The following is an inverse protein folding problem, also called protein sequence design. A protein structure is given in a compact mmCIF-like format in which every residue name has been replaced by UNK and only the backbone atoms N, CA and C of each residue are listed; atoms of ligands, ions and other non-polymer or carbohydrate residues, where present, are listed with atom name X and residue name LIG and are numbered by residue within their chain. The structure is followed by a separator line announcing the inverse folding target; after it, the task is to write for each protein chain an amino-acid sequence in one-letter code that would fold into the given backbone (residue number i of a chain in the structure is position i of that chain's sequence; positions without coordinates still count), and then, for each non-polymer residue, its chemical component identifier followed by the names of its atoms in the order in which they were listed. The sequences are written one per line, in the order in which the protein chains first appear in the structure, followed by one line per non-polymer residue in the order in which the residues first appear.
data_IF_160580916075
#
_entry.id   IF_160580916075
#
_cell.length_a   1.000
_cell.length_b   1.000
_cell.length_c   1.000
_cell.angle_alpha   90.00
_cell.angle_beta   90.00
_cell.angle_gamma   90.00
#
_symmetry.space_group_name_H-M   'P 1'
#
loop_
_entity.id
_entity.type
_entity.pdbx_description
1 polymer ?
#
# COMPACT_ATOMS: atom_id res chain seq x y z
N UNK A 1 -30.52 30.56 92.45
CA UNK A 1 -29.54 30.93 92.52
C UNK A 1 -28.24 30.84 92.05
N UNK A 2 -28.00 31.91 92.00
CA UNK A 2 -26.41 32.02 91.79
C UNK A 2 -25.97 32.19 90.47
N UNK A 3 -25.64 33.23 90.09
CA UNK A 3 -24.21 34.10 89.80
C UNK A 3 -23.80 33.60 89.31
N UNK A 4 -22.70 34.16 88.31
CA UNK A 4 -21.95 34.99 87.39
C UNK A 4 -20.89 34.27 86.72
N UNK A 5 -20.45 35.13 85.88
CA UNK A 5 -19.66 36.25 85.56
C UNK A 5 -18.89 35.94 84.21
N UNK A 6 -19.42 37.35 83.47
CA UNK A 6 -18.50 38.08 82.45
C UNK A 6 -16.81 37.84 82.47
N UNK A 7 -16.22 37.35 81.34
CA UNK A 7 -14.84 37.87 81.25
C UNK A 7 -14.77 37.90 79.40
N UNK A 8 -14.80 39.16 79.13
CA UNK A 8 -14.51 39.95 77.88
C UNK A 8 -13.31 39.20 77.92
N UNK A 9 -12.70 38.66 76.61
CA UNK A 9 -11.30 39.18 76.32
C UNK A 9 -11.00 39.65 74.62
N UNK A 10 -11.41 40.95 74.50
CA UNK A 10 -10.15 40.69 73.11
C UNK A 10 -9.22 39.66 73.23
N UNK A 11 -8.87 39.74 71.79
CA UNK A 11 -8.00 39.75 70.85
C UNK A 11 -7.64 39.19 69.50
N UNK A 12 -7.21 40.01 68.52
CA UNK A 12 -6.37 40.03 67.61
C UNK A 12 -7.44 39.27 66.02
N UNK A 13 -7.80 40.50 65.30
CA UNK A 13 -8.04 40.24 64.14
C UNK A 13 -6.81 39.71 63.59
N UNK A 14 -6.31 38.27 63.50
CA UNK A 14 -4.87 37.65 62.77
C UNK A 14 -5.50 37.92 61.14
N UNK A 15 -5.22 39.01 60.10
CA UNK A 15 -5.30 38.92 58.92
C UNK A 15 -4.42 37.84 58.18
N UNK A 16 -4.90 36.63 58.01
CA UNK A 16 -4.25 35.61 57.50
C UNK A 16 -4.21 36.03 55.78
N UNK A 17 -3.63 37.06 55.65
CA UNK A 17 -2.44 37.64 54.09
C UNK A 17 -2.89 36.14 53.06
N UNK A 18 -3.52 35.57 52.81
CA UNK A 18 -2.98 34.03 51.91
C UNK A 18 -2.59 34.98 50.35
N UNK A 19 -1.01 34.77 50.37
CA UNK A 19 -0.11 35.40 49.54
C UNK A 19 -0.39 34.14 48.41
N UNK A 20 -1.33 34.52 47.74
CA UNK A 20 -1.92 34.09 46.03
C UNK A 20 -0.38 33.87 45.58
N UNK A 21 0.86 32.67 45.90
CA UNK A 21 1.83 32.91 45.12
C UNK A 21 1.05 32.13 43.58
N UNK A 22 0.74 32.63 43.09
CA UNK A 22 0.32 32.66 41.60
C UNK A 22 1.53 31.66 40.76
N UNK A 23 1.40 30.91 40.36
CA UNK A 23 2.51 29.65 39.66
C UNK A 23 1.97 30.50 38.44
N UNK A 24 3.29 31.75 38.44
CA UNK A 24 3.85 31.95 37.18
C UNK A 24 3.94 30.77 36.51
N UNK A 25 3.33 29.93 35.68
CA UNK A 25 4.15 28.91 34.62
C UNK A 25 5.17 29.90 33.98
N UNK A 26 5.98 29.60 33.67
CA UNK A 26 6.51 30.50 32.80
C UNK A 26 5.66 30.10 30.93
N UNK A 27 5.05 30.89 31.10
CA UNK A 27 4.67 30.84 29.59
C UNK A 27 5.67 31.05 28.58
N UNK A 28 6.52 30.31 28.19
CA UNK A 28 6.83 30.39 26.86
C UNK A 28 5.91 31.07 26.38
N UNK A 29 6.24 32.61 25.83
CA UNK A 29 5.28 33.22 25.09
C UNK A 29 5.86 32.37 23.70
N UNK A 30 4.11 31.77 23.24
CA UNK A 30 4.23 31.14 21.93
C UNK A 30 4.45 32.10 20.85
N UNK A 31 5.92 32.30 20.17
CA UNK A 31 6.40 32.79 19.66
C UNK A 31 4.95 32.85 17.98
N UNK A 32 4.87 33.89 17.36
CA UNK A 32 4.08 33.87 16.23
C UNK A 32 4.49 33.18 15.09
N UNK A 33 3.65 32.33 14.44
CA UNK A 33 4.66 31.73 12.96
C UNK A 33 4.94 32.93 12.43
N UNK A 34 4.01 33.58 12.49
CA UNK A 34 4.37 35.07 11.16
C UNK A 34 5.56 35.62 12.10
N UNK A 35 6.12 35.53 12.92
CA UNK A 35 7.11 36.10 13.52
C UNK A 35 8.59 34.92 12.95
N UNK A 36 8.18 34.05 12.88
CA UNK A 36 9.37 33.02 12.21
C UNK A 36 10.14 32.78 11.22
N UNK A 37 11.18 32.65 11.00
CA UNK A 37 11.48 32.37 9.75
C UNK A 37 10.71 30.93 8.93
N UNK A 38 10.82 30.83 7.90
CA UNK A 38 10.73 29.59 6.92
C UNK A 38 11.32 28.32 7.37
N UNK A 39 12.84 28.44 7.40
CA UNK A 39 13.56 27.45 8.30
C UNK A 39 12.83 27.09 9.89
N UNK A 40 12.94 28.21 10.69
CA UNK A 40 12.31 27.48 12.24
C UNK A 40 10.92 27.26 12.12
N UNK A 41 9.89 27.46 11.31
CA UNK A 41 8.82 26.48 10.98
C UNK A 41 8.81 25.26 10.42
N UNK A 42 9.55 25.23 9.61
CA UNK A 42 10.13 23.72 9.05
C UNK A 42 10.79 23.21 10.04
N UNK A 43 11.15 23.35 11.20
CA UNK A 43 12.09 22.69 12.12
C UNK A 43 10.98 21.97 13.36
N UNK A 44 10.01 23.05 13.33
CA UNK A 44 8.85 22.53 14.58
C UNK A 44 8.16 21.70 13.80
N UNK A 45 8.05 21.55 12.54
CA UNK A 45 7.45 20.67 11.84
C UNK A 45 8.04 19.11 11.57
N UNK A 46 8.84 19.04 11.18
CA UNK A 46 9.33 18.18 11.54
C UNK A 46 10.22 17.56 13.16
N UNK A 47 10.24 18.17 13.81
CA UNK A 47 10.40 17.68 15.82
C UNK A 47 9.08 17.27 15.53
N UNK A 48 7.74 17.75 15.14
CA UNK A 48 6.31 17.28 15.82
C UNK A 48 6.08 15.93 15.38
N UNK A 49 6.63 16.41 13.57
CA UNK A 49 6.65 14.52 12.82
C UNK A 49 7.31 13.15 13.08
N UNK A 50 8.39 13.85 14.58
CA UNK A 50 9.38 13.25 14.61
C UNK A 50 8.73 12.41 16.25
N UNK A 51 7.90 13.16 16.66
CA UNK A 51 7.04 12.82 17.73
C UNK A 51 5.73 11.68 17.21
N UNK A 52 6.20 10.69 16.76
CA UNK A 52 5.11 9.85 16.05
C UNK A 52 3.61 9.79 16.78
N UNK A 53 3.11 10.42 17.54
CA UNK A 53 1.27 10.56 18.00
C UNK A 53 0.63 11.83 17.30
N UNK A 54 1.25 12.43 16.76
CA UNK A 54 0.59 13.78 16.47
C UNK A 54 0.99 13.72 14.68
N UNK A 55 0.76 13.38 13.76
CA UNK A 55 1.56 13.49 12.56
C UNK A 55 0.53 15.15 12.09
N UNK A 56 -0.93 15.21 12.35
CA UNK A 56 -1.64 16.30 11.87
C UNK A 56 -0.55 17.28 12.64
N UNK A 57 -0.30 17.54 13.11
CA UNK A 57 0.64 19.05 14.05
C UNK A 57 1.59 19.22 13.01
N UNK A 58 2.34 18.55 12.62
CA UNK A 58 3.20 18.76 11.59
C UNK A 58 2.83 19.21 10.08
N UNK A 59 1.36 18.82 9.93
CA UNK A 59 1.42 19.08 8.69
C UNK A 59 0.70 20.43 8.84
N UNK A 60 0.68 21.31 9.92
CA UNK A 60 -0.09 22.82 9.96
C UNK A 60 1.47 23.37 9.76
N UNK A 61 2.68 23.23 10.44
CA UNK A 61 3.55 24.03 10.57
C UNK A 61 4.45 23.56 8.91
N UNK A 62 4.14 22.89 8.43
CA UNK A 62 4.59 22.84 6.89
C UNK A 62 3.59 23.57 5.64
N UNK A 63 2.63 23.19 6.41
CA UNK A 63 1.13 24.48 5.05
C UNK A 63 1.44 25.40 5.38
N UNK A 64 2.09 25.94 6.55
CA UNK A 64 2.19 27.53 6.89
C UNK A 64 3.36 28.48 6.67
N UNK A 65 4.25 26.88 6.30
CA UNK A 65 5.75 27.29 5.51
C UNK A 65 5.41 27.96 4.05
N UNK A 66 4.43 27.32 3.17
CA UNK A 66 4.24 27.48 2.10
C UNK A 66 3.38 28.90 2.06
N UNK A 67 2.38 29.11 3.26
CA UNK A 67 1.28 30.28 2.98
C UNK A 67 2.50 31.64 2.99
N UNK A 68 3.26 31.38 4.08
CA UNK A 68 3.94 32.58 4.57
C UNK A 68 5.13 32.82 3.70
N UNK A 69 5.82 31.67 3.29
CA UNK A 69 7.13 31.88 2.65
C UNK A 69 7.03 30.72 1.25
N UNK A 70 5.92 31.02 -0.01
CA UNK A 70 5.89 30.31 -0.70
C UNK A 70 6.70 30.24 -2.42
N UNK A 71 7.84 31.19 -2.00
CA UNK A 71 8.70 30.94 -2.91
C UNK A 71 10.20 30.46 -2.21
N UNK A 72 10.35 29.81 -0.76
CA UNK A 72 11.42 29.94 -0.74
C UNK A 72 11.92 28.31 -1.05
N UNK A 73 13.14 28.16 -0.79
CA UNK A 73 13.46 25.93 -0.94
C UNK A 73 12.90 25.51 0.14
N UNK A 74 12.60 26.16 1.59
CA UNK A 74 11.77 25.54 2.46
C UNK A 74 10.38 25.13 2.27
N UNK A 75 9.36 26.21 1.42
CA UNK A 75 8.37 25.61 0.95
C UNK A 75 8.54 24.36 0.17
N UNK A 76 9.43 24.22 -0.91
CA UNK A 76 9.83 23.14 -1.37
C UNK A 76 9.68 21.78 -0.52
N UNK A 77 10.28 22.11 0.26
CA UNK A 77 10.99 20.78 1.19
C UNK A 77 9.54 20.49 1.89
N UNK A 78 8.50 21.53 2.38
CA UNK A 78 7.52 21.83 3.52
C UNK A 78 6.62 20.87 2.85
N UNK A 79 6.22 21.36 1.63
CA UNK A 79 4.88 20.46 0.78
C UNK A 79 5.27 18.77 0.36
N UNK A 80 6.67 18.51 0.43
CA UNK A 80 6.96 16.98 0.36
C UNK A 80 6.43 16.70 1.37
N UNK A 81 7.24 17.13 2.52
CA UNK A 81 6.68 16.73 4.06
C UNK A 81 5.29 16.91 4.67
N UNK A 82 4.51 17.83 3.85
CA UNK A 82 3.13 18.02 4.27
C UNK A 82 2.35 16.91 3.65
N UNK A 83 2.75 16.28 1.90
CA UNK A 83 2.16 14.77 1.95
C UNK A 83 2.31 13.77 2.10
N UNK A 84 3.90 13.37 3.14
CA UNK A 84 4.15 12.60 4.18
C UNK A 84 3.44 12.72 5.37
N UNK A 85 3.25 13.89 6.01
CA UNK A 85 2.59 13.89 7.27
C UNK A 85 0.95 13.68 6.76
N UNK A 86 0.04 13.24 5.89
CA UNK A 86 -0.71 13.48 5.12
C UNK A 86 -0.91 12.11 5.13
N UNK A 87 -0.11 11.53 4.66
CA UNK A 87 0.35 9.67 4.37
C UNK A 87 0.56 8.90 5.99
N UNK A 88 0.80 9.18 6.71
CA UNK A 88 1.69 9.32 8.18
C UNK A 88 0.17 9.14 9.00
N UNK A 89 -0.34 10.36 8.65
CA UNK A 89 -2.08 10.18 9.28
C UNK A 89 -3.08 9.24 8.63
N UNK A 90 -2.62 9.14 7.90
CA UNK A 90 -3.49 7.79 7.45
C UNK A 90 -4.74 8.46 6.38
N UNK A 91 -4.26 10.25 5.82
CA UNK A 91 -4.91 10.84 5.05
C UNK A 91 -4.94 10.50 4.10
N UNK A 92 -5.07 9.72 3.49
CA UNK A 92 -4.29 9.32 2.03
C UNK A 92 -5.17 9.93 0.38
N UNK A 93 -6.27 10.47 0.97
CA UNK A 93 -6.90 11.73 -0.35
C UNK A 93 -5.65 12.98 -0.20
N UNK A 94 -5.76 13.30 0.88
CA UNK A 94 -4.75 14.59 0.96
C UNK A 94 -3.53 14.47 0.66
N UNK A 95 -2.52 13.25 1.19
CA UNK A 95 -1.50 12.70 0.60
C UNK A 95 -1.37 12.99 -0.77
N UNK A 96 -2.19 11.89 -1.65
CA UNK A 96 -1.80 12.04 -2.90
C UNK A 96 -2.17 13.27 -3.64
N UNK A 97 -3.16 14.41 -2.98
CA UNK A 97 -3.59 15.40 -3.87
C UNK A 97 -2.35 16.63 -3.83
N UNK A 98 -1.66 16.33 -2.22
CA UNK A 98 -0.19 17.09 -2.01
C UNK A 98 0.38 16.83 -2.45
N UNK A 99 1.02 15.81 -3.15
CA UNK A 99 2.36 14.56 -3.56
C UNK A 99 1.60 15.18 -5.19
N UNK A 100 0.86 15.21 -5.92
CA UNK A 100 0.49 15.53 -7.23
C UNK A 100 0.82 17.38 -7.48
N UNK A 101 0.61 17.73 -6.39
CA UNK A 101 0.34 19.57 -6.60
C UNK A 101 1.89 19.75 -6.60
N UNK A 102 2.75 19.13 -5.61
CA UNK A 102 4.42 19.11 -5.89
C UNK A 102 4.31 18.77 -7.08
N UNK A 103 4.60 17.31 -7.53
CA UNK A 103 4.88 17.14 -9.18
C UNK A 103 4.42 18.05 -10.68
N UNK A 104 3.31 18.97 -10.13
CA UNK A 104 2.86 19.52 -10.88
C UNK A 104 3.56 20.82 -10.73
N UNK A 105 4.30 21.17 -9.42
CA UNK A 105 4.50 22.56 -9.47
C UNK A 105 6.72 22.31 -9.48
N UNK A 106 7.11 21.48 -9.19
CA UNK A 106 8.44 20.98 -9.33
C UNK A 106 8.78 19.50 -9.91
N UNK A 107 8.45 19.42 -11.34
CA UNK A 107 8.90 18.19 -11.99
C UNK A 107 9.80 17.88 -12.01
N UNK A 108 11.00 18.62 -11.97
CA UNK A 108 12.56 18.25 -12.13
C UNK A 108 13.08 17.75 -11.30
N UNK A 109 12.65 17.98 -10.26
CA UNK A 109 12.88 18.19 -8.57
C UNK A 109 13.69 17.12 -8.23
N UNK A 110 15.15 16.87 -7.30
CA UNK A 110 15.35 15.46 -7.06
C UNK A 110 14.40 14.55 -6.57
N UNK A 111 13.39 15.74 -5.39
CA UNK A 111 12.09 14.67 -4.61
C UNK A 111 11.28 14.18 -5.82
N UNK A 112 11.08 14.98 -6.59
CA UNK A 112 10.13 13.85 -7.77
C UNK A 112 9.83 12.63 -7.40
N UNK A 113 10.82 12.21 -7.24
CA UNK A 113 10.85 10.62 -7.64
C UNK A 113 9.63 10.12 -6.36
N UNK A 114 10.43 10.50 -5.28
CA UNK A 114 9.64 10.78 -3.79
C UNK A 114 8.37 10.79 -3.57
N UNK A 115 7.70 12.01 -3.88
CA UNK A 115 6.84 12.39 -4.64
C UNK A 115 5.74 11.83 -5.01
N UNK A 116 6.45 10.89 -6.28
CA UNK A 116 5.40 10.24 -6.72
C UNK A 116 5.39 8.71 -6.48
N UNK A 117 6.42 8.21 -5.58
CA UNK A 117 6.42 7.05 -4.80
C UNK A 117 5.21 6.91 -3.41
N UNK A 118 5.45 8.43 -2.71
CA UNK A 118 4.28 8.83 -1.97
C UNK A 118 3.21 8.88 -2.27
N UNK A 119 2.83 9.04 -3.44
CA UNK A 119 1.60 8.77 -4.10
C UNK A 119 0.92 7.69 -4.56
N UNK A 120 1.91 6.82 -5.10
CA UNK A 120 1.49 5.50 -5.30
C UNK A 120 1.23 4.53 -4.15
N UNK A 121 2.37 4.96 -2.78
CA UNK A 121 1.79 4.15 -1.79
C UNK A 121 0.54 4.48 -0.87
N UNK A 122 -0.03 5.68 -1.22
CA UNK A 122 -1.12 6.39 -0.59
C UNK A 122 -2.47 5.70 -1.39
N UNK A 123 -2.33 5.10 -2.48
CA UNK A 123 -2.86 3.73 -2.72
C UNK A 123 -3.03 2.31 -2.64
N UNK A 124 -1.65 1.92 -2.28
CA UNK A 124 -0.92 0.52 -2.47
C UNK A 124 -1.07 0.29 -0.72
N UNK A 125 -1.42 1.32 0.19
CA UNK A 125 -1.64 1.18 1.75
C UNK A 125 -3.44 1.22 1.73
N UNK A 126 -4.12 0.90 1.23
CA UNK A 126 -5.26 1.23 0.93
C UNK A 126 -5.80 -0.05 0.81
N UNK A 127 -5.27 -0.66 -0.12
CA UNK A 127 -5.63 -2.08 -0.85
C UNK A 127 -6.38 -3.10 0.57
N UNK A 128 -7.31 -3.67 0.63
CA UNK A 128 -7.92 -4.13 1.16
C UNK A 128 -7.72 -5.95 1.03
N UNK A 129 -8.69 -6.48 1.28
CA UNK A 129 -8.89 -8.18 1.16
C UNK A 129 -8.97 -8.73 0.14
N UNK A 130 -8.21 -10.06 -0.64
CA UNK A 130 -8.18 -10.29 -2.07
C UNK A 130 -10.45 -10.16 -2.43
N UNK A 131 -10.83 -10.43 -1.61
CA UNK A 131 -12.20 -10.79 -1.65
C UNK A 131 -13.13 -9.15 -1.76
N UNK A 132 -12.62 -8.33 -1.95
CA UNK A 132 -12.89 -7.18 -1.87
C UNK A 132 -12.89 -6.11 -3.20
N UNK A 133 -13.20 -4.98 -3.62
CA UNK A 133 -12.90 -4.07 -4.58
C UNK A 133 -11.71 -3.81 -4.96
N UNK A 134 -11.56 -3.89 -6.41
CA UNK A 134 -9.92 -4.27 -6.95
C UNK A 134 -9.87 -2.71 -7.74
N UNK A 135 -10.43 -1.74 -7.10
CA UNK A 135 -10.07 -0.61 -7.60
C UNK A 135 -8.87 0.46 -7.15
N UNK A 136 -8.99 0.19 -6.27
CA UNK A 136 -7.17 1.18 -5.27
C UNK A 136 -6.49 0.10 -5.49
N UNK A 137 -6.26 -1.28 -6.17
CA UNK A 137 -5.12 -2.00 -6.19
C UNK A 137 -4.62 -1.73 -7.92
N UNK A 138 -5.48 -1.84 -8.57
CA UNK A 138 -5.46 -0.98 -10.02
C UNK A 138 -4.97 0.41 -10.17
N UNK A 139 -5.42 1.32 -9.22
CA UNK A 139 -4.69 2.48 -9.13
C UNK A 139 -3.44 2.58 -8.94
N UNK A 140 -3.65 2.00 -7.46
CA UNK A 140 -1.69 1.65 -7.20
C UNK A 140 -0.83 0.70 -8.13
N UNK A 141 -1.50 0.13 -9.02
CA UNK A 141 -0.34 -0.47 -9.95
C UNK A 141 0.01 0.73 -10.68
N UNK A 142 -0.72 1.32 -11.18
CA UNK A 142 -0.65 2.13 -12.11
C UNK A 142 0.26 3.49 -11.76
N UNK A 143 -0.08 3.97 -10.57
CA UNK A 143 1.17 5.09 -9.93
C UNK A 143 2.50 4.38 -9.49
N UNK A 144 2.22 3.19 -9.05
CA UNK A 144 3.78 2.41 -8.79
C UNK A 144 4.19 1.98 -10.24
N UNK A 145 3.74 1.63 -11.29
CA UNK A 145 4.43 1.84 -12.91
C UNK A 145 5.08 3.14 -13.40
N UNK A 146 4.04 3.83 -13.24
CA UNK A 146 4.68 5.24 -13.47
C UNK A 146 5.83 5.46 -12.47
N UNK A 147 5.70 5.50 -11.29
CA UNK A 147 7.60 5.37 -10.46
C UNK A 147 8.58 4.82 -11.32
N UNK A 148 8.30 3.40 -11.42
CA UNK A 148 9.46 2.56 -12.12
C UNK A 148 9.59 3.05 -13.85
N UNK A 149 8.98 3.36 -14.17
CA UNK A 149 9.10 4.11 -15.72
C UNK A 149 9.83 5.62 -16.11
N UNK A 150 9.21 6.52 -15.00
CA UNK A 150 9.92 7.82 -14.93
C UNK A 150 10.93 7.89 -14.56
N UNK A 151 11.15 7.16 -13.50
CA UNK A 151 12.42 7.32 -12.50
C UNK A 151 13.03 5.97 -11.88
N UNK A 152 13.19 5.33 -13.08
CA UNK A 152 14.15 3.83 -12.78
C UNK A 152 15.42 3.81 -12.16
N UNK A 153 15.97 4.66 -12.17
CA UNK A 153 17.52 4.68 -11.68
C UNK A 153 17.09 5.48 -9.77
N UNK A 154 16.29 5.63 -9.47
CA UNK A 154 15.87 5.66 -8.29
C UNK A 154 15.59 5.00 -7.26
N UNK A 155 16.05 5.10 -5.60
CA UNK A 155 15.61 4.07 -4.89
C UNK A 155 14.26 3.85 -4.62
N UNK A 156 13.57 4.64 -4.98
CA UNK A 156 12.12 4.42 -5.05
C UNK A 156 11.37 3.11 -6.30
N UNK A 157 12.33 3.22 -6.95
CA UNK A 157 11.74 1.98 -8.14
C UNK A 157 11.85 1.27 -7.64
N UNK A 158 12.86 0.70 -7.08
CA UNK A 158 13.22 -0.35 -6.78
C UNK A 158 12.27 -1.00 -5.46
N UNK A 159 12.10 0.00 -4.68
CA UNK A 159 10.92 -0.26 -3.68
C UNK A 159 8.91 -0.15 -4.28
N UNK A 160 9.11 0.50 -5.27
CA UNK A 160 7.88 0.53 -6.52
C UNK A 160 7.59 -1.10 -6.91
N UNK A 161 9.09 -1.39 -7.86
CA UNK A 161 8.86 -3.08 -8.35
C UNK A 161 8.23 -3.76 -6.78
N UNK A 162 8.59 -4.15 -5.82
CA UNK A 162 8.53 -4.84 -5.13
C UNK A 162 6.73 -5.11 -4.52
N UNK A 163 6.37 -3.46 -4.94
CA UNK A 163 4.77 -3.50 -4.55
C UNK A 163 4.14 -3.66 -5.31
N UNK A 164 4.33 -3.53 -6.74
CA UNK A 164 4.20 -3.45 -7.60
C UNK A 164 4.14 -5.11 -8.18
N UNK A 165 4.31 -5.92 -7.91
CA UNK A 165 4.43 -7.53 -7.59
C UNK A 165 3.61 -7.97 -6.86
N UNK A 166 3.77 -7.48 -5.26
CA UNK A 166 2.79 -8.13 -4.69
C UNK A 166 1.37 -7.02 -5.03
N UNK A 167 0.77 -6.19 -5.25
CA UNK A 167 -0.17 -6.01 -5.79
C UNK A 167 -0.71 -6.68 -7.30
N UNK A 168 0.09 -6.98 -8.35
CA UNK A 168 -0.36 -7.99 -9.18
C UNK A 168 -0.60 -9.38 -8.45
N UNK A 169 0.04 -9.72 -7.53
CA UNK A 169 -0.16 -11.08 -7.29
C UNK A 169 -1.66 -11.05 -6.39
N UNK A 170 -1.89 -10.05 -5.93
CA UNK A 170 -2.91 -10.45 -5.16
C UNK A 170 -4.41 -9.92 -6.10
N UNK A 171 -4.13 -9.00 -6.98
CA UNK A 171 -5.17 -9.36 -8.07
C UNK A 171 -5.52 -11.04 -8.98
N UNK A 172 -4.21 -11.65 -9.38
CA UNK A 172 -4.34 -12.82 -9.26
C UNK A 172 -4.82 -13.58 -8.78
N UNK A 173 -4.78 -13.31 -7.22
CA UNK A 173 -5.21 -14.40 -5.72
C UNK A 173 -6.84 -13.88 -5.79
N UNK A 174 -7.46 -12.99 -6.44
CA UNK A 174 -8.77 -12.48 -6.36
C UNK A 174 -9.29 -13.83 -7.71
N UNK A 175 -8.52 -13.58 -8.48
CA UNK A 175 -9.20 -14.58 -9.69
C UNK A 175 -9.19 -15.81 -9.32
N UNK A 176 -7.93 -16.62 -8.68
CA UNK A 176 -7.87 -17.80 -7.68
C UNK A 176 -9.13 -18.30 -6.99
N UNK A 177 -9.17 -17.35 -5.97
CA UNK A 177 -10.25 -17.20 -5.38
C UNK A 177 -11.79 -17.59 -5.81
N UNK A 178 -12.29 -16.66 -6.57
CA UNK A 178 -13.44 -16.84 -7.37
C UNK A 178 -13.03 -18.40 -8.63
N UNK A 179 -12.22 -18.61 -9.23
CA UNK A 179 -11.93 -20.01 -9.80
C UNK A 179 -12.34 -21.24 -8.84
N UNK A 180 -11.39 -21.00 -7.61
CA UNK A 180 -11.52 -22.11 -6.43
C UNK A 180 -13.22 -22.78 -6.23
N UNK A 181 -13.61 -21.45 -5.86
CA UNK A 181 -15.22 -21.65 -5.43
C UNK A 181 -15.86 -21.94 -6.47
N UNK A 182 -15.76 -21.71 -7.53
CA UNK A 182 -16.23 -22.12 -8.83
C UNK A 182 -16.48 -23.92 -9.30
N UNK A 183 -14.77 -24.15 -8.79
CA UNK A 183 -14.34 -25.97 -9.06
C UNK A 183 -15.12 -26.10 -7.58
N UNK A 184 -14.90 -25.86 -6.52
CA UNK A 184 -15.77 -26.51 -5.52
C UNK A 184 -17.37 -27.21 -5.60
N UNK A 185 -17.89 -26.16 -6.43
CA UNK A 185 -19.08 -26.43 -6.98
C UNK A 185 -19.82 -27.45 -8.15
N UNK A 186 -18.24 -27.50 -8.93
CA UNK A 186 -18.62 -28.79 -9.96
C UNK A 186 -18.52 -27.66 -11.30
N UNK A 187 -18.78 -25.99 -11.30
CA UNK A 187 -18.63 -25.53 -11.99
C UNK A 187 -17.67 -25.00 -13.02
N UNK A 188 -16.80 -26.42 -13.29
CA UNK A 188 -15.77 -26.20 -14.33
C UNK A 188 -15.17 -25.59 -15.27
N UNK A 189 -16.58 -25.03 -16.37
CA UNK A 189 -15.80 -24.07 -17.07
C UNK A 189 -16.07 -22.92 -17.13
N UNK A 190 -16.45 -22.38 -15.61
CA UNK A 190 -16.47 -21.07 -15.01
C UNK A 190 -15.29 -20.95 -14.31
N UNK A 191 -14.62 -21.71 -14.06
CA UNK A 191 -13.63 -22.15 -12.82
C UNK A 191 -12.33 -22.19 -14.09
N UNK A 192 -12.81 -22.97 -15.02
CA UNK A 192 -11.24 -22.62 -16.67
C UNK A 192 -11.49 -21.43 -16.66
N UNK A 193 -12.69 -20.26 -17.29
CA UNK A 193 -12.08 -18.80 -17.82
C UNK A 193 -11.62 -18.58 -16.20
N UNK A 194 -11.52 -18.51 -14.93
CA UNK A 194 -10.87 -17.62 -14.21
C UNK A 194 -9.64 -17.92 -13.92
N UNK A 195 -9.10 -19.37 -13.75
CA UNK A 195 -7.80 -20.19 -13.83
C UNK A 195 -6.93 -19.56 -14.99
N UNK A 196 -7.84 -19.55 -16.30
CA UNK A 196 -6.99 -19.01 -17.62
C UNK A 196 -6.73 -17.29 -17.20
N UNK A 197 -7.45 -16.39 -16.48
CA UNK A 197 -7.26 -15.17 -16.81
C UNK A 197 -5.82 -15.00 -15.85
N UNK A 198 -5.66 -16.14 -14.93
CA UNK A 198 -4.14 -15.97 -13.91
C UNK A 198 -3.14 -17.05 -15.09
N UNK A 199 -3.20 -17.52 -15.79
CA UNK A 199 -2.42 -17.85 -16.82
C UNK A 199 -1.55 -17.06 -18.13
N UNK A 200 -3.05 -16.54 -18.25
CA UNK A 200 -2.96 -15.18 -19.67
C UNK A 200 -2.40 -13.89 -19.35
N UNK A 201 -2.59 -13.65 -17.78
CA UNK A 201 -2.45 -11.67 -17.80
C UNK A 201 -1.30 -11.78 -16.38
N UNK A 202 -1.69 -12.19 -15.52
CA UNK A 202 -0.73 -12.61 -14.03
C UNK A 202 0.74 -13.90 -14.03
N UNK A 203 1.05 -14.29 -15.12
CA UNK A 203 1.94 -15.36 -15.23
C UNK A 203 3.29 -15.27 -14.53
N UNK A 204 3.92 -14.22 -14.37
CA UNK A 204 4.39 -14.14 -12.82
C UNK A 204 4.49 -14.52 -11.51
N UNK A 205 3.16 -14.10 -11.27
CA UNK A 205 2.88 -14.63 -9.91
C UNK A 205 3.30 -15.61 -9.46
N UNK A 206 2.98 -15.63 -7.67
CA UNK A 206 2.86 -17.17 -7.25
C UNK A 206 1.53 -18.06 -7.36
N UNK A 207 0.31 -17.35 -7.81
CA UNK A 207 -0.27 -17.81 -8.47
C UNK A 207 -0.68 -18.45 -9.23
N UNK A 208 0.22 -18.43 -9.99
CA UNK A 208 0.02 -19.07 -11.50
C UNK A 208 0.60 -20.45 -11.61
N UNK A 209 1.45 -21.51 -11.20
CA UNK A 209 1.82 -22.93 -10.40
C UNK A 209 0.36 -23.64 -10.06
N UNK A 210 -0.51 -23.08 -8.95
CA UNK A 210 -1.85 -23.46 -8.90
C UNK A 210 -2.81 -23.15 -9.83
N UNK A 211 -3.19 -22.36 -10.65
CA UNK A 211 -3.84 -22.45 -11.44
C UNK A 211 -3.36 -22.75 -12.66
N UNK A 212 -2.43 -23.53 -12.96
CA UNK A 212 -2.27 -24.52 -13.68
C UNK A 212 -2.68 -25.93 -13.35
N UNK A 213 -2.39 -26.25 -12.62
CA UNK A 213 -2.77 -27.47 -11.53
C UNK A 213 -4.46 -27.91 -11.61
N UNK A 214 -4.86 -26.39 -10.93
CA UNK A 214 -6.71 -26.28 -11.28
C UNK A 214 -7.03 -26.65 -12.50
N UNK A 215 -6.35 -25.97 -13.57
CA UNK A 215 -7.01 -25.94 -14.62
C UNK A 215 -6.91 -27.73 -15.39
N UNK A 216 -5.64 -28.54 -14.98
CA UNK A 216 -5.81 -29.79 -15.13
C UNK A 216 -6.84 -30.11 -14.45
N UNK A 217 -7.36 -30.42 -13.39
CA UNK A 217 -8.20 -30.73 -12.51
C UNK A 217 -10.04 -30.42 -13.39
N UNK A 218 -9.91 -29.18 -13.97
CA UNK A 218 -11.16 -29.05 -14.44
C UNK A 218 -10.92 -29.91 -15.59
N UNK A 219 -10.23 -29.73 -16.55
CA UNK A 219 -10.21 -30.04 -17.94
C UNK A 219 -10.40 -31.39 -18.04
N UNK A 220 -9.80 -32.28 -17.13
CA UNK A 220 -9.74 -33.39 -16.87
C UNK A 220 -11.19 -34.04 -16.30
N UNK A 221 -11.77 -33.25 -15.21
CA UNK A 221 -13.18 -33.18 -15.11
C UNK A 221 -14.13 -33.34 -16.06
N UNK A 222 -13.98 -32.82 -17.82
CA UNK A 222 -14.90 -32.16 -18.52
C UNK A 222 -13.97 -33.08 -19.51
N UNK A 223 -13.24 -34.16 -19.64
CA UNK A 223 -12.95 -35.24 -20.65
C UNK A 223 -11.65 -34.55 -21.36
N UNK A 224 -11.54 -33.31 -21.69
CA UNK A 224 -10.64 -32.80 -22.24
C UNK A 224 -9.15 -32.98 -21.65
N UNK A 225 -8.53 -33.95 -22.61
CA UNK A 225 -6.95 -34.83 -21.94
C UNK A 225 -6.01 -33.89 -22.32
N UNK A 226 -6.18 -33.56 -23.71
CA UNK A 226 -5.42 -32.67 -24.52
C UNK A 226 -4.88 -31.22 -24.26
N UNK A 227 -5.94 -30.43 -23.36
CA UNK A 227 -5.71 -29.12 -22.54
C UNK A 227 -4.83 -29.42 -21.44
N UNK A 228 -5.34 -30.51 -20.26
CA UNK A 228 -4.79 -31.09 -19.06
C UNK A 228 -3.59 -31.59 -19.59
N UNK A 229 -3.32 -32.19 -20.71
CA UNK A 229 -1.43 -32.67 -20.90
C UNK A 229 -0.95 -31.30 -21.41
N UNK A 230 -1.15 -30.73 -22.13
CA UNK A 230 -0.60 -29.02 -22.18
C UNK A 230 -0.42 -28.31 -21.33
N UNK A 231 -1.63 -28.18 -20.38
CA UNK A 231 -1.33 -27.43 -18.48
C UNK A 231 -0.15 -28.23 -18.34
N UNK A 232 -0.29 -29.14 -18.29
CA UNK A 232 0.87 -30.17 -17.21
C UNK A 232 2.28 -29.68 -18.01
N UNK A 233 2.91 -29.87 -19.43
CA UNK A 233 3.58 -29.39 -20.05
C UNK A 233 4.18 -27.77 -19.48
N UNK A 234 3.10 -26.94 -19.26
CA UNK A 234 3.72 -25.51 -19.00
C UNK A 234 4.17 -25.52 -17.39
N UNK A 235 3.42 -26.19 -16.55
CA UNK A 235 3.63 -26.28 -15.26
C UNK A 235 4.90 -27.24 -15.04
N UNK A 236 5.57 -28.05 -16.31
CA UNK A 236 6.55 -29.48 -16.19
C UNK A 236 7.38 -28.65 -16.19
N UNK A 237 7.54 -27.39 -17.11
CA UNK A 237 8.62 -26.28 -17.83
C UNK A 237 9.12 -25.35 -16.71
N UNK A 238 8.47 -24.73 -16.38
CA UNK A 238 8.34 -23.65 -15.45
C UNK A 238 8.65 -23.93 -14.12
N UNK A 239 7.99 -25.07 -13.32
CA UNK A 239 7.83 -24.61 -11.98
C UNK A 239 7.71 -26.34 -11.82
N UNK A 240 8.67 -26.98 -12.05
CA UNK A 240 9.07 -27.98 -11.49
C UNK A 240 9.45 -28.78 -10.18
N UNK A 241 9.80 -27.52 -9.12
CA UNK A 241 10.18 -27.80 -7.92
C UNK A 241 8.88 -26.93 -7.08
N UNK A 242 7.79 -26.72 -7.57
CA UNK A 242 6.59 -26.25 -6.76
C UNK A 242 5.66 -28.02 -6.09
N UNK A 243 4.81 -28.17 -5.18
CA UNK A 243 3.96 -29.00 -5.19
C UNK A 243 2.94 -29.33 -5.77
N UNK A 244 2.98 -28.36 -6.83
CA UNK A 244 1.89 -28.44 -7.86
C UNK A 244 2.34 -29.20 -8.82
N UNK A 245 3.12 -28.99 -9.25
CA UNK A 245 4.00 -29.84 -10.35
C UNK A 245 3.76 -31.99 -9.95
N UNK A 246 4.33 -31.63 -8.48
CA UNK A 246 4.12 -33.43 -8.01
C UNK A 246 2.86 -33.70 -8.14
N UNK A 247 1.76 -33.02 -7.87
CA UNK A 247 0.53 -33.47 -7.97
C UNK A 247 -0.26 -33.63 -9.27
N UNK A 248 0.14 -32.42 -9.81
CA UNK A 248 -0.20 -32.31 -11.28
C UNK A 248 0.31 -33.50 -11.89
N UNK A 249 1.74 -34.58 -11.72
CA UNK A 249 2.04 -35.38 -12.85
C UNK A 249 1.31 -37.03 -12.24
N UNK A 250 1.26 -37.08 -10.54
CA UNK A 250 0.83 -37.68 -10.05
C UNK A 250 -1.03 -38.41 -10.58
N UNK A 251 -1.67 -36.70 -10.83
CA UNK A 251 -2.86 -37.04 -11.29
C UNK A 251 -2.91 -37.56 -12.93
N UNK A 252 -2.27 -37.18 -13.78
CA UNK A 252 -2.27 -37.29 -14.93
C UNK A 252 -1.28 -38.31 -15.29
N UNK A 253 -0.45 -39.21 -14.65
CA UNK A 253 0.12 -40.62 -14.56
C UNK A 253 -0.98 -41.47 -14.73
N UNK A 254 -1.63 -41.46 -13.19
CA UNK A 254 -2.52 -42.03 -12.81
C UNK A 254 -3.47 -42.47 -13.89
N UNK A 255 -3.92 -41.55 -14.83
CA UNK A 255 -5.03 -41.57 -16.29
C UNK A 255 -3.96 -41.76 -17.15
N UNK A 256 -2.67 -42.41 -17.06
CA UNK A 256 -1.80 -43.04 -18.12
C UNK A 256 -1.48 -41.92 -19.36
N UNK A 257 -1.63 -40.58 -19.02
CA UNK A 257 -1.49 -39.46 -19.87
C UNK A 257 0.00 -38.82 -19.25
N UNK A 258 0.42 -38.04 -20.21
CA UNK A 258 1.85 -37.64 -20.43
C UNK A 258 1.69 -35.78 -20.30
N UNK A 259 2.79 -34.98 -19.57
CA UNK A 259 2.75 -34.00 -19.72
C UNK A 259 3.35 -33.80 -21.29
N UNK A 260 2.40 -33.11 -22.16
CA UNK A 260 3.25 -32.98 -23.34
C UNK A 260 2.09 -32.04 -24.20
N UNK A 261 2.67 -30.79 -25.13
CA UNK A 261 1.80 -29.98 -25.77
C UNK A 261 1.05 -30.52 -26.73
N UNK A 262 -0.09 -30.59 -27.03
CA UNK A 262 -1.08 -31.22 -27.35
C UNK A 262 -2.45 -30.21 -28.38
N UNK A 263 -2.96 -30.63 -29.45
CA UNK A 263 -3.39 -29.88 -30.10
C UNK A 263 -3.05 -27.78 -30.28
N UNK A 264 -3.33 -27.16 -30.78
CA UNK A 264 -3.45 -26.08 -31.34
C UNK A 264 -4.16 -24.69 -30.77
N UNK A 265 -4.68 -24.89 -28.75
CA UNK A 265 -5.28 -24.38 -28.05
C UNK A 265 -4.99 -23.05 -27.61
N UNK A 266 -5.37 -22.59 -26.88
CA UNK A 266 -4.86 -21.01 -26.48
C UNK A 266 -3.54 -21.54 -25.46
N UNK A 267 -3.77 -22.71 -24.54
CA UNK A 267 -3.05 -22.92 -23.72
C UNK A 267 -1.23 -23.36 -24.40
N UNK A 268 -1.45 -24.04 -25.50
CA UNK A 268 -0.46 -24.40 -26.80
C UNK A 268 0.11 -22.85 -27.07
N UNK A 269 -0.41 -21.60 -27.17
CA UNK A 269 0.07 -20.62 -27.76
C UNK A 269 0.58 -19.70 -26.07
N UNK A 270 0.21 -19.95 -25.09
CA UNK A 270 0.98 -19.73 -23.99
C UNK A 270 2.19 -20.72 -24.13
N UNK A 271 2.43 -21.91 -23.99
CA UNK A 271 3.24 -22.36 -24.18
C UNK A 271 4.38 -22.19 -25.32
N UNK A 272 3.99 -21.46 -26.42
CA UNK A 272 5.06 -21.17 -27.36
C UNK A 272 5.25 -19.53 -27.08
N UNK A 273 4.57 -18.51 -26.41
CA UNK A 273 4.96 -17.81 -25.35
C UNK A 273 6.19 -17.49 -24.40
N UNK A 274 5.64 -18.10 -23.62
CA UNK A 274 6.28 -18.46 -22.16
C UNK A 274 7.56 -19.27 -22.28
N UNK A 275 7.44 -20.53 -23.17
CA UNK A 275 8.50 -21.43 -22.95
C UNK A 275 9.40 -21.06 -24.01
N UNK A 276 9.09 -21.06 -25.26
CA UNK A 276 9.99 -20.64 -26.41
C UNK A 276 10.43 -19.13 -26.90
N UNK A 277 9.56 -18.48 -26.04
CA UNK A 277 10.01 -17.09 -26.77
C UNK A 277 9.26 -16.80 -27.74
N UNK A 278 8.42 -17.03 -28.62
CA UNK A 278 7.47 -16.81 -29.97
C UNK A 278 6.80 -15.72 -29.12
N UNK A 279 6.70 -14.67 -29.21
CA UNK A 279 6.12 -13.70 -29.07
C UNK A 279 4.74 -13.13 -30.78
N UNK A 280 4.07 -13.25 -30.56
CA UNK A 280 2.66 -13.62 -31.71
C UNK A 280 3.17 -11.43 -32.13
#
# INVERSE_FOLDING_TARGET
MSRAKSTANLVGSLTLAIVLAGCAGKGTQEVALEDMDAEQIYKLGEAELANAKRPDGAIRYFSEVERLYPYSEWAKRALIMEAYGYHKARKYEDSRATAQRYLDTYPGSEDAAYASYLLALSYYDQIDDVGRDQGLTFQALQALRAVIEQYPDSEYAKSAILKFDLAFDHLAGKEMEIGRYYLKQGFYSAAINRFRVVVEQYQTTSQTPEALYRLIECYLSLGLTDEAQTAGAILGHNFQSTIWYEDAYKLLTKQGLEMKVRGDNWLAKVYRQVVKGEWL
#
